data_IF_756707494048
#
_entry.id   IF_756707494048
#
_cell.length_a   1.000
_cell.length_b   1.000
_cell.length_c   1.000
_cell.angle_alpha   90.00
_cell.angle_beta   90.00
_cell.angle_gamma   90.00
#
_symmetry.space_group_name_H-M   'P 1'
#
loop_
_entity.id
_entity.type
_entity.pdbx_description
1 polymer ?
#
# COMPACT_ATOMS: atom_id res chain seq x y z
N UNK A 1 1.95 7.64 -26.41
CA UNK A 1 2.57 6.77 -25.30
C UNK A 1 1.66 5.72 -25.26
N UNK A 2 1.05 5.01 -25.70
CA UNK A 2 0.41 3.76 -24.70
C UNK A 2 1.23 2.52 -23.55
N UNK A 3 2.26 2.33 -24.23
CA UNK A 3 3.13 1.27 -23.90
C UNK A 3 3.82 2.13 -22.12
N UNK A 4 4.17 2.94 -22.07
CA UNK A 4 4.36 3.85 -21.25
C UNK A 4 3.34 3.46 -19.68
N UNK A 5 2.42 3.79 -19.93
CA UNK A 5 0.87 3.89 -19.32
C UNK A 5 0.90 2.43 -18.63
N UNK A 6 0.85 1.35 -19.93
CA UNK A 6 0.55 -0.10 -19.11
C UNK A 6 1.54 -0.38 -18.29
N UNK A 7 3.08 -0.17 -18.94
CA UNK A 7 4.29 -0.57 -17.50
C UNK A 7 4.34 0.16 -16.54
N UNK A 8 3.92 1.45 -16.47
CA UNK A 8 3.39 2.03 -15.11
C UNK A 8 2.13 1.26 -14.28
N UNK A 9 1.18 0.85 -15.11
CA UNK A 9 -0.10 0.44 -14.22
C UNK A 9 0.50 -1.25 -13.95
N UNK A 10 1.18 -1.74 -14.70
CA UNK A 10 1.84 -3.52 -14.09
C UNK A 10 2.63 -2.66 -13.04
N UNK A 11 3.69 -1.89 -12.77
CA UNK A 11 4.41 -1.64 -12.34
C UNK A 11 3.45 -1.54 -10.88
N UNK A 12 2.93 -0.46 -10.69
CA UNK A 12 1.99 0.01 -9.77
C UNK A 12 1.34 -1.06 -8.87
N UNK A 13 0.45 -1.73 -9.55
CA UNK A 13 -0.51 -2.89 -9.35
C UNK A 13 0.42 -4.28 -8.24
N UNK A 14 1.51 -4.63 -9.21
CA UNK A 14 2.69 -5.48 -8.81
C UNK A 14 3.07 -5.03 -7.31
N UNK A 15 3.42 -3.70 -7.19
CA UNK A 15 4.35 -2.90 -6.37
C UNK A 15 2.90 -2.71 -5.06
N UNK A 16 1.94 -2.86 -4.75
CA UNK A 16 1.07 -2.63 -4.54
C UNK A 16 0.24 -3.86 -3.89
N UNK A 17 0.03 -5.16 -4.76
CA UNK A 17 -0.08 -6.03 -4.05
C UNK A 17 1.06 -6.68 -3.16
N UNK A 18 2.50 -6.08 -4.03
CA UNK A 18 3.29 -6.64 -2.48
C UNK A 18 3.50 -6.07 -1.12
N UNK A 19 3.14 -4.71 -1.23
CA UNK A 19 3.10 -4.03 0.28
C UNK A 19 2.17 -4.57 0.61
N UNK A 20 0.89 -4.87 0.42
CA UNK A 20 -0.26 -5.54 0.72
C UNK A 20 0.15 -6.78 1.73
N UNK A 21 0.96 -7.82 1.08
CA UNK A 21 1.45 -9.08 1.83
C UNK A 21 2.20 -9.07 2.50
N UNK A 22 3.24 -7.93 2.65
CA UNK A 22 4.28 -7.68 3.09
C UNK A 22 3.49 -7.15 4.49
N UNK A 23 3.04 -6.09 4.26
CA UNK A 23 2.22 -5.39 5.22
C UNK A 23 1.92 -6.18 6.59
N UNK A 24 1.60 -7.33 6.68
CA UNK A 24 1.39 -8.31 7.45
C UNK A 24 2.29 -8.85 8.43
N UNK A 25 3.72 -9.23 7.61
CA UNK A 25 4.37 -9.65 8.21
C UNK A 25 5.25 -8.26 8.68
N UNK A 26 5.69 -7.08 8.41
CA UNK A 26 5.77 -5.94 9.30
C UNK A 26 5.31 -5.85 10.12
N UNK A 27 3.75 -6.26 10.55
CA UNK A 27 3.02 -5.73 11.64
C UNK A 27 2.70 -6.61 12.63
N UNK A 28 3.55 -7.87 12.09
CA UNK A 28 3.90 -8.78 13.28
C UNK A 28 5.42 -8.52 13.66
N UNK A 29 6.26 -8.23 13.17
CA UNK A 29 7.37 -7.23 13.28
C UNK A 29 7.78 -5.89 14.14
N UNK A 30 6.53 -5.12 14.08
CA UNK A 30 6.33 -4.07 14.82
C UNK A 30 7.47 -3.23 14.17
N UNK A 31 7.61 -3.14 12.90
CA UNK A 31 8.33 -2.30 11.83
C UNK A 31 7.41 -0.49 11.89
N UNK A 32 7.81 0.39 11.88
CA UNK A 32 7.01 1.66 11.79
C UNK A 32 6.71 1.85 10.55
N UNK A 33 5.91 1.95 9.94
CA UNK A 33 4.97 2.37 8.67
C UNK A 33 5.68 3.28 7.63
N UNK A 34 6.27 4.47 8.18
CA UNK A 34 6.97 4.71 7.35
C UNK A 34 8.50 4.09 6.59
N UNK A 35 8.97 3.70 7.36
CA UNK A 35 10.64 2.58 7.19
C UNK A 35 9.76 1.88 5.95
N UNK A 36 8.66 1.09 5.92
CA UNK A 36 8.02 0.05 5.10
C UNK A 36 7.70 0.61 3.74
N UNK A 37 7.50 1.47 3.22
CA UNK A 37 7.49 2.09 1.48
C UNK A 37 8.55 2.36 1.31
N UNK A 38 9.67 2.88 2.27
CA UNK A 38 11.02 3.15 1.65
C UNK A 38 11.94 1.92 1.50
N UNK A 39 11.57 0.41 2.55
CA UNK A 39 12.04 -0.81 2.00
C UNK A 39 11.31 -0.98 0.39
N UNK A 40 10.83 -0.88 -0.01
CA UNK A 40 9.65 -1.52 -0.88
C UNK A 40 10.76 -0.80 -2.18
N UNK A 41 10.47 0.54 -2.38
CA UNK A 41 11.14 1.88 -3.13
C UNK A 41 12.38 1.37 -3.38
N UNK A 42 13.32 1.08 -2.74
CA UNK A 42 14.68 1.08 -2.43
C UNK A 42 14.64 -0.80 -3.02
N UNK A 43 13.99 -1.87 -3.13
CA UNK A 43 14.27 -2.72 -3.39
C UNK A 43 13.11 -3.52 -4.43
N UNK A 44 12.27 -2.19 -5.35
CA UNK A 44 11.35 -2.62 -5.91
C UNK A 44 11.25 -3.38 -7.16
N UNK A 45 12.68 -4.09 -7.73
CA UNK A 45 12.52 -5.42 -8.68
C UNK A 45 12.06 -6.68 -8.13
N UNK A 46 12.91 -6.83 -6.61
CA UNK A 46 12.44 -8.17 -6.13
C UNK A 46 10.85 -7.97 -5.40
N UNK A 47 10.30 -7.20 -5.03
CA UNK A 47 8.53 -6.92 -5.14
C UNK A 47 8.00 -6.68 -5.88
N UNK A 48 8.30 -6.19 -7.18
CA UNK A 48 7.62 -6.39 -8.48
C UNK A 48 7.37 -7.63 -8.84
N UNK A 49 9.17 -8.69 -8.76
CA UNK A 49 8.63 -9.86 -9.53
C UNK A 49 7.49 -10.42 -8.28
N UNK A 50 7.52 -10.49 -7.20
CA UNK A 50 6.94 -11.17 -6.16
C UNK A 50 5.55 -10.69 -6.17
N UNK A 51 4.87 -9.29 -6.44
CA UNK A 51 3.66 -9.39 -6.68
C UNK A 51 2.91 -9.42 -8.57
N UNK A 52 3.61 -9.69 -9.31
CA UNK A 52 3.93 -9.87 -10.57
C UNK A 52 2.99 -11.08 -11.23
N UNK A 53 3.00 -12.54 -10.41
CA UNK A 53 1.88 -13.30 -10.95
C UNK A 53 1.17 -13.32 -10.08
N UNK A 54 0.45 -12.63 -9.33
CA UNK A 54 -0.58 -12.10 -8.80
C UNK A 54 -1.32 -11.17 -9.72
N UNK A 55 -0.69 -10.20 -10.41
CA UNK A 55 -1.17 -9.20 -11.12
C UNK A 55 -1.42 -10.13 -12.10
N UNK A 56 -0.85 -11.06 -12.89
CA UNK A 56 -1.40 -11.70 -14.13
C UNK A 56 -2.46 -13.15 -13.81
N UNK A 57 -2.26 -13.36 -13.08
CA UNK A 57 -3.17 -14.35 -12.69
C UNK A 57 -4.73 -13.23 -12.47
N UNK A 58 -4.95 -12.30 -11.82
CA UNK A 58 -6.04 -11.35 -11.40
C UNK A 58 -6.28 -10.89 -12.88
N UNK A 59 -5.57 -10.38 -13.29
CA UNK A 59 -5.34 -9.52 -14.86
C UNK A 59 -6.07 -10.55 -16.18
N UNK A 60 -6.34 -12.11 -16.03
CA UNK A 60 -6.83 -13.12 -16.73
C UNK A 60 -7.85 -13.01 -16.90
N UNK A 61 -8.86 -12.72 -15.69
CA UNK A 61 -9.94 -12.40 -16.11
C UNK A 61 -10.54 -11.44 -16.54
N UNK A 62 -11.83 -11.31 -17.68
CA UNK A 62 -12.23 -10.18 -18.09
C UNK A 62 -13.16 -9.60 -16.75
N UNK A 63 -14.19 -10.37 -16.31
CA UNK A 63 -15.11 -10.07 -14.97
C UNK A 63 -14.66 -9.51 -14.34
N UNK A 64 -15.08 -8.45 -13.42
CA UNK A 64 -14.68 -7.79 -12.48
C UNK A 64 -15.05 -9.09 -11.13
N UNK A 65 -15.99 -9.69 -11.11
CA UNK A 65 -16.22 -10.27 -9.87
C UNK A 65 -15.20 -11.94 -10.26
N UNK A 66 -15.18 -12.21 -11.05
CA UNK A 66 -14.03 -13.02 -11.36
C UNK A 66 -12.77 -13.05 -10.94
N UNK A 67 -12.15 -11.66 -11.41
CA UNK A 67 -11.10 -10.74 -10.76
C UNK A 67 -10.90 -10.60 -9.60
N UNK A 68 -11.70 -10.26 -8.48
CA UNK A 68 -11.96 -9.93 -6.92
C UNK A 68 -12.07 -11.08 -6.32
N UNK A 69 -12.63 -12.42 -7.13
CA UNK A 69 -12.86 -13.37 -6.04
C UNK A 69 -10.59 -14.30 -6.52
N UNK A 70 -10.49 -14.12 -7.60
CA UNK A 70 -9.09 -14.66 -8.17
C UNK A 70 -8.16 -14.09 -6.97
N UNK A 71 -8.03 -12.70 -6.59
CA UNK A 71 -7.39 -12.55 -5.88
C UNK A 71 -7.41 -12.34 -4.69
N UNK A 72 -8.78 -12.76 -3.86
CA UNK A 72 -9.21 -13.16 -2.45
C UNK A 72 -8.44 -14.13 -2.41
N UNK A 73 -8.38 -15.41 -3.09
CA UNK A 73 -7.78 -16.65 -3.56
C UNK A 73 -6.28 -16.61 -3.05
N UNK A 74 -6.00 -15.87 -4.05
CA UNK A 74 -4.19 -15.58 -4.07
C UNK A 74 -4.12 -14.79 -3.37
N UNK A 75 -4.45 -14.33 -2.52
CA UNK A 75 -4.24 -13.03 -1.48
C UNK A 75 -3.63 -13.58 -0.09
N UNK A 76 -3.97 -14.92 0.59
CA UNK A 76 -3.78 -15.67 1.78
C UNK A 76 -2.68 -16.09 1.21
N UNK A 77 -2.38 -16.88 0.35
CA UNK A 77 -1.11 -17.59 -0.32
C UNK A 77 -0.29 -16.75 -0.55
N UNK A 78 -0.40 -15.42 -0.82
CA UNK A 78 0.75 -14.30 -1.20
C UNK A 78 0.98 -13.67 0.48
N UNK A 79 0.25 -13.36 1.98
CA UNK A 79 1.00 -13.23 2.37
C UNK A 79 1.81 -14.59 3.39
N UNK A 80 1.33 -15.91 3.29
CA UNK A 80 2.00 -17.01 3.40
C UNK A 80 3.32 -17.11 2.88
N UNK A 81 3.43 -16.38 1.57
CA UNK A 81 4.90 -16.65 0.60
C UNK A 81 5.87 -14.81 1.15
N UNK A 82 4.55 -14.15 1.90
CA UNK A 82 5.39 -12.66 1.82
C UNK A 82 6.38 -13.20 3.64
N UNK A 83 5.54 -13.79 4.66
CA UNK A 83 5.92 -14.59 5.80
C UNK A 83 7.19 -15.14 5.72
N UNK A 84 7.05 -16.58 5.00
CA UNK A 84 8.26 -17.01 4.70
C UNK A 84 9.50 -16.27 3.72
N UNK A 85 9.04 -15.03 3.12
CA UNK A 85 10.38 -14.85 2.42
C UNK A 85 11.22 -14.29 3.13
N UNK A 86 12.26 -14.37 3.36
CA UNK A 86 13.76 -13.40 3.47
C UNK A 86 13.57 -12.06 2.88
N UNK A 87 13.75 -10.84 3.94
CA UNK A 87 13.66 -9.53 3.20
C UNK A 87 14.53 -10.00 2.65
N UNK A 88 15.42 -8.94 1.11
CA UNK A 88 16.73 -8.87 0.51
C UNK A 88 17.70 -7.73 1.14
N UNK A 89 18.63 -8.45 1.49
CA UNK A 89 19.64 -7.18 2.15
C UNK A 89 20.65 -6.04 1.17
N UNK A 90 20.76 -6.51 0.38
CA UNK A 90 21.52 -5.33 -0.65
C UNK A 90 19.95 -4.36 -1.19
N UNK A 91 20.99 -3.20 -0.84
CA UNK A 91 19.96 -1.28 -1.24
C UNK A 91 20.33 -1.60 -2.69
N UNK A 92 19.07 -1.29 -4.06
CA UNK A 92 19.57 -1.45 -5.00
C UNK A 92 19.60 0.22 -5.69
N UNK A 93 20.32 0.54 -5.81
CA UNK A 93 21.46 2.15 -6.24
C UNK A 93 20.20 2.90 -7.13
N UNK A 94 19.01 2.40 -7.39
CA UNK A 94 17.85 3.39 -7.99
C UNK A 94 17.00 3.02 -7.15
N UNK A 95 16.66 4.08 -6.57
CA UNK A 95 15.02 3.56 -5.93
C UNK A 95 14.26 4.09 -6.36
N UNK A 96 12.58 3.83 -6.80
CA UNK A 96 11.15 3.84 -7.65
C UNK A 96 10.27 4.72 -6.42
N UNK A 97 9.62 5.96 -6.40
CA UNK A 97 9.10 6.70 -5.80
C UNK A 97 7.50 6.45 -6.14
N UNK A 98 6.82 5.27 -6.40
CA UNK A 98 5.81 5.21 -7.44
C UNK A 98 4.73 5.84 -6.19
N UNK A 99 4.96 5.32 -5.16
CA UNK A 99 3.88 5.16 -4.00
C UNK A 99 3.79 6.54 -3.30
N UNK A 100 4.94 7.08 -3.76
CA UNK A 100 5.22 8.87 -2.99
C UNK A 100 4.23 9.68 -3.21
N UNK A 101 2.53 9.62 -3.94
CA UNK A 101 2.02 10.39 -4.63
C UNK A 101 0.61 9.86 -2.95
N UNK A 102 1.10 9.05 -3.41
CA UNK A 102 -0.14 8.08 -2.30
C UNK A 102 0.11 8.69 -0.61
N UNK A 103 1.21 8.80 -0.41
CA UNK A 103 1.23 9.08 0.71
C UNK A 103 1.42 10.30 0.62
N UNK A 104 1.56 11.06 0.11
CA UNK A 104 1.56 12.61 -0.14
C UNK A 104 0.10 12.91 0.33
N UNK A 105 -1.02 12.42 -0.73
CA UNK A 105 -2.53 12.58 -0.05
C UNK A 105 -2.67 12.11 0.90
N UNK A 106 -2.61 10.89 1.44
CA UNK A 106 -3.17 10.63 2.76
C UNK A 106 -2.61 11.38 3.85
N UNK A 107 -1.68 11.74 4.11
CA UNK A 107 -1.14 12.79 4.99
C UNK A 107 -1.91 14.43 4.93
N UNK A 108 -1.98 14.80 3.96
CA UNK A 108 -2.88 15.84 3.17
C UNK A 108 -4.34 15.66 3.42
N UNK A 109 -4.64 14.34 3.76
CA UNK A 109 -6.50 14.16 4.05
C UNK A 109 -6.17 13.71 5.57
N UNK A 110 -5.16 13.14 6.20
CA UNK A 110 -4.91 13.46 7.79
C UNK A 110 -4.87 14.49 8.30
N UNK A 111 -4.14 15.37 7.69
CA UNK A 111 -4.36 16.92 8.24
C UNK A 111 -5.60 17.67 8.37
N UNK A 112 -6.45 17.39 7.05
CA UNK A 112 -8.03 17.93 6.66
C UNK A 112 -9.12 17.09 7.91
N UNK A 113 -8.38 15.69 8.06
CA UNK A 113 -9.61 15.15 9.23
C UNK A 113 -9.34 15.77 10.55
N UNK A 114 -8.24 15.71 10.68
CA UNK A 114 -7.76 16.49 11.95
C UNK A 114 -8.09 18.04 12.44
N UNK A 115 -8.07 18.62 11.27
CA UNK A 115 -8.63 19.97 11.61
C UNK A 115 -10.10 19.90 11.82
N UNK A 116 -10.97 19.13 10.86
CA UNK A 116 -12.65 19.03 11.16
C UNK A 116 -12.45 18.19 12.59
N UNK A 117 -12.04 16.88 13.02
CA UNK A 117 -12.28 16.65 14.37
C UNK A 117 -11.68 17.52 15.06
N UNK A 118 -11.02 18.51 15.39
CA UNK A 118 -10.16 19.51 16.39
C UNK A 118 -11.49 20.71 16.07
N UNK A 119 -11.71 20.67 15.44
CA UNK A 119 -13.28 22.13 15.15
C UNK A 119 -14.46 21.41 16.20
N UNK A 120 -14.44 19.89 15.80
CA UNK A 120 -15.76 19.55 16.31
C UNK A 120 -15.43 19.69 18.19
N UNK A 121 -14.26 18.84 18.12
CA UNK A 121 -13.81 19.08 19.98
C UNK A 121 -13.94 20.29 20.44
N UNK A 122 -13.99 21.63 19.80
CA UNK A 122 -13.81 22.94 20.66
C UNK A 122 -15.15 23.15 20.22
N UNK A 123 -16.08 22.92 19.71
CA UNK A 123 -17.22 23.39 19.45
C UNK A 123 -18.23 22.69 20.50
N UNK A 124 -17.60 21.34 20.81
CA UNK A 124 -18.53 20.82 22.15
C UNK A 124 -18.14 21.65 23.09
N UNK A 125 -17.10 21.94 23.88
CA UNK A 125 -16.71 22.66 24.62
C UNK A 125 -17.48 23.87 24.69
N UNK A 126 -17.60 25.02 23.62
CA UNK A 126 -18.01 26.03 23.52
C UNK A 126 -19.38 26.20 24.20
N UNK A 127 -19.79 24.57 23.69
CA UNK A 127 -21.42 24.52 23.84
C UNK A 127 -21.26 24.24 25.12
N UNK A 128 -21.02 23.43 25.80
CA UNK A 128 -21.12 22.76 27.22
C UNK A 128 -20.78 24.06 28.44
N UNK A 129 -19.85 24.92 27.44
CA UNK A 129 -19.33 25.84 28.92
C UNK A 129 -20.60 26.94 28.90
N UNK A 130 -21.40 26.64 27.51
CA UNK A 130 -22.36 28.01 27.60
C UNK A 130 -24.05 27.79 28.39
N UNK A 131 -23.61 26.26 28.78
CA UNK A 131 -25.20 25.43 29.35
C UNK A 131 -24.65 25.60 31.02
N UNK A 132 -23.78 25.97 31.46
CA UNK A 132 -23.63 25.98 32.66
C UNK A 132 -23.67 27.61 33.11
#
# INVERSE_FOLDING_TARGET
WPYLTVFMEWLHYSLFYAVYAFEYKWALLGIRGHTRIAQIENNWPYYFAFGLPIHLASGYWQSLYTRTVAFTLLFPFSILGATAANPPRPQFVFPIHVMYPSVYVTNEAYKLMRLIGGKSKVASKEFDQKIR
#
